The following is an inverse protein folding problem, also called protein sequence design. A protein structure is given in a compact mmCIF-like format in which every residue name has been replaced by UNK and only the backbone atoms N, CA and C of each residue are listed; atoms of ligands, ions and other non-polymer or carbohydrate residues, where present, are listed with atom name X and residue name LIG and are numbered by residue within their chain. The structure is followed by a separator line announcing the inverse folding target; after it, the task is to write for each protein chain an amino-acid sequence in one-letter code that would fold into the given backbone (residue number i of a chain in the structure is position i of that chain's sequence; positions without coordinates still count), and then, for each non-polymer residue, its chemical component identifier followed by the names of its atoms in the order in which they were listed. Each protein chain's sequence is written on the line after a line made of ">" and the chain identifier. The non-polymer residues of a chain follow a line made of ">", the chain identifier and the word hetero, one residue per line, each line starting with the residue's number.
data_IF_234200498192
#
_entry.id   IF_234200498192
#
_cell.length_a   1.000
_cell.length_b   1.000
_cell.length_c   1.000
_cell.angle_alpha   90.00
_cell.angle_beta   90.00
_cell.angle_gamma   90.00
#
_symmetry.space_group_name_H-M   'P 1'
#
loop_
_entity.id
_entity.type
_entity.pdbx_description
1 polymer ?
#
# COMPACT_ATOMS: atom_id res chain seq x y z
N UNK A 1 -7.85 -16.00 -8.86
CA UNK A 1 -7.37 -14.68 -8.03
C UNK A 1 -8.13 -14.44 -6.76
N UNK A 2 -6.99 -14.23 -5.80
CA UNK A 2 -7.45 -14.02 -4.34
C UNK A 2 -7.35 -12.32 -3.63
N UNK A 3 -8.24 -11.62 -2.37
CA UNK A 3 -8.37 -10.79 -2.05
C UNK A 3 -8.26 -10.62 -1.03
N UNK A 4 -7.38 -9.67 -0.23
CA UNK A 4 -7.48 -9.35 1.19
C UNK A 4 -7.92 -8.13 1.21
N UNK A 5 -9.06 -7.68 2.65
CA UNK A 5 -9.56 -6.43 2.50
C UNK A 5 -9.06 -6.03 4.05
N UNK A 6 -8.57 -4.26 3.61
CA UNK A 6 -7.84 -3.99 4.66
C UNK A 6 -8.52 -2.16 4.69
N UNK A 7 -8.97 -1.32 6.05
CA UNK A 7 -9.14 -0.50 5.68
C UNK A 7 -8.38 0.71 6.13
N UNK A 8 -7.34 0.68 6.31
CA UNK A 8 -6.32 1.93 5.75
C UNK A 8 -5.24 1.42 4.60
N UNK A 9 -4.60 2.61 4.19
CA UNK A 9 -3.67 2.30 3.09
C UNK A 9 -2.16 1.67 3.75
N UNK A 10 -2.43 1.91 5.52
CA UNK A 10 -1.08 1.56 6.00
C UNK A 10 -0.35 2.78 6.20
N UNK A 11 0.28 3.21 7.32
CA UNK A 11 0.93 3.99 8.36
C UNK A 11 2.33 3.00 8.97
N UNK A 12 3.59 3.84 9.05
CA UNK A 12 4.49 3.40 9.67
C UNK A 12 4.25 3.89 11.12
N UNK A 13 4.15 2.28 12.13
CA UNK A 13 3.91 2.30 13.24
C UNK A 13 4.97 3.11 14.37
N UNK A 14 4.84 2.90 15.70
CA UNK A 14 5.84 3.19 16.31
C UNK A 14 6.81 2.65 16.59
N UNK A 15 7.06 1.15 15.81
CA UNK A 15 7.97 0.30 15.97
C UNK A 15 8.75 -0.12 14.88
N UNK A 16 8.28 1.23 13.74
CA UNK A 16 8.89 1.09 12.61
C UNK A 16 8.55 0.27 11.49
N UNK A 17 7.70 -0.79 11.62
CA UNK A 17 6.26 -1.46 10.89
C UNK A 17 5.39 -0.66 10.22
N UNK A 18 4.85 -1.41 9.55
CA UNK A 18 3.84 -0.70 8.67
C UNK A 18 2.59 -1.87 8.63
N UNK A 19 1.30 -0.80 8.77
CA UNK A 19 0.24 -1.60 9.05
C UNK A 19 -0.64 -1.53 7.53
N UNK A 20 -1.94 -1.79 7.92
CA UNK A 20 -2.93 -1.51 6.35
C UNK A 20 -2.27 -2.39 5.47
N UNK A 21 -2.84 -1.60 3.82
CA UNK A 21 -2.30 -2.28 2.62
C UNK A 21 -0.54 -2.50 2.58
N UNK A 22 0.19 -0.75 2.85
CA UNK A 22 1.09 -1.28 3.22
C UNK A 22 2.22 -2.15 3.77
N UNK A 23 2.02 -2.96 4.76
CA UNK A 23 1.73 -3.63 5.45
C UNK A 23 1.78 -5.35 4.78
N UNK A 24 0.10 -5.18 4.29
CA UNK A 24 -0.29 -6.02 3.67
C UNK A 24 0.70 -6.71 2.20
N UNK A 25 0.89 -5.24 1.80
CA UNK A 25 2.64 -5.88 0.51
C UNK A 25 3.66 -6.74 0.73
N UNK A 26 4.15 -5.49 2.10
CA UNK A 26 5.44 -5.37 2.22
C UNK A 26 5.66 -7.07 3.30
N UNK A 27 4.97 -7.44 3.93
CA UNK A 27 4.70 -9.02 4.99
C UNK A 27 3.68 -9.93 4.97
N UNK A 28 2.30 -9.94 4.18
CA UNK A 28 1.52 -10.72 3.95
C UNK A 28 1.52 -11.27 2.68
N UNK A 29 2.00 -10.90 1.66
CA UNK A 29 1.96 -11.63 0.59
C UNK A 29 1.34 -10.77 -0.53
N UNK A 30 0.95 -9.87 -0.22
CA UNK A 30 -0.08 -9.04 -1.19
C UNK A 30 0.99 -8.65 -2.48
N UNK A 31 0.55 -8.61 -3.41
CA UNK A 31 1.34 -8.08 -4.95
C UNK A 31 1.45 -6.64 -4.96
N UNK A 32 -0.03 -6.23 -5.04
CA UNK A 32 -0.36 -5.27 -5.23
C UNK A 32 -1.12 -4.64 -4.69
N UNK A 33 -1.50 -3.12 -4.48
CA UNK A 33 -3.23 -2.39 -4.00
C UNK A 33 -3.61 -2.15 -5.44
N UNK A 34 -4.88 -3.02 -4.75
CA UNK A 34 -6.15 -2.40 -5.75
C UNK A 34 -6.55 -1.12 -5.48
N UNK A 35 -6.25 -0.07 -4.75
CA UNK A 35 -7.07 1.16 -4.96
C UNK A 35 -6.10 2.29 -5.20
N UNK A 36 -6.52 3.51 -5.68
CA UNK A 36 -5.65 5.26 -6.08
C UNK A 36 -5.46 5.47 -4.11
N UNK A 37 -3.81 5.51 -4.25
CA UNK A 37 -3.45 6.05 -3.03
C UNK A 37 -2.23 7.59 -3.74
N UNK A 38 -1.95 8.27 -2.66
CA UNK A 38 -1.29 9.54 -2.72
C UNK A 38 0.08 8.75 -2.48
N UNK A 39 1.10 9.58 -3.61
CA UNK A 39 2.31 9.61 -3.28
C UNK A 39 2.87 10.19 -1.97
N UNK A 40 3.53 9.88 -1.35
CA UNK A 40 4.11 10.60 0.10
C UNK A 40 5.08 9.99 -0.29
N UNK A 41 6.25 10.74 0.59
CA UNK A 41 7.75 10.70 1.16
C UNK A 41 7.85 9.15 1.85
N UNK A 42 7.11 9.13 2.81
CA UNK A 42 7.30 8.13 3.77
C UNK A 42 6.88 6.90 3.43
N UNK A 43 6.18 6.63 1.86
CA UNK A 43 6.29 5.39 1.69
C UNK A 43 7.04 4.83 0.19
N UNK A 44 7.97 5.71 -0.10
CA UNK A 44 8.87 5.70 -1.14
C UNK A 44 10.07 4.45 -1.43
N UNK A 45 10.39 4.75 0.05
CA UNK A 45 11.23 3.67 0.77
C UNK A 45 10.84 2.02 0.76
N UNK A 46 9.05 1.71 0.43
CA UNK A 46 8.61 0.52 0.85
C UNK A 46 7.80 0.18 -0.43
N UNK A 47 7.26 1.18 -1.00
CA UNK A 47 6.40 0.56 -2.16
C UNK A 47 6.48 1.47 -3.40
N UNK A 48 6.33 0.46 -4.21
CA UNK A 48 6.36 1.34 -5.78
C UNK A 48 4.86 1.81 -6.15
N UNK A 49 5.25 2.90 -6.98
CA UNK A 49 4.17 3.60 -7.61
C UNK A 49 3.95 3.27 -9.30
N UNK A 50 2.92 3.02 -9.52
CA UNK A 50 2.46 2.88 -11.06
C UNK A 50 2.01 3.66 -11.47
N UNK A 51 1.82 4.59 -12.57
CA UNK A 51 0.73 5.68 -12.97
C UNK A 51 -0.28 5.09 -13.89
N UNK A 52 -1.47 4.87 -12.88
CA UNK A 52 -2.87 4.56 -13.23
C UNK A 52 -3.58 6.19 -13.80
N UNK A 53 -3.99 5.68 -15.12
CA UNK A 53 -4.66 7.06 -15.90
C UNK A 53 -6.45 6.99 -15.29
N UNK A 54 -6.94 7.36 -14.49
CA UNK A 54 -8.36 7.75 -14.54
C UNK A 54 -8.96 8.15 -15.68
N UNK A 55 -9.99 7.09 -16.60
CA UNK A 55 -10.49 7.58 -17.80
C UNK A 55 -11.45 8.89 -17.43
N UNK A 56 -11.95 9.59 -18.47
CA UNK A 56 -13.08 10.51 -18.40
C UNK A 56 -13.94 10.09 -18.69
#
# INVERSE_FOLDING_TARGET
>A
VNFTYTLSWGYKTANGTWDGMVGDILYRGADLGATGTFIVKARLDVVSYIQLYTPN
#
